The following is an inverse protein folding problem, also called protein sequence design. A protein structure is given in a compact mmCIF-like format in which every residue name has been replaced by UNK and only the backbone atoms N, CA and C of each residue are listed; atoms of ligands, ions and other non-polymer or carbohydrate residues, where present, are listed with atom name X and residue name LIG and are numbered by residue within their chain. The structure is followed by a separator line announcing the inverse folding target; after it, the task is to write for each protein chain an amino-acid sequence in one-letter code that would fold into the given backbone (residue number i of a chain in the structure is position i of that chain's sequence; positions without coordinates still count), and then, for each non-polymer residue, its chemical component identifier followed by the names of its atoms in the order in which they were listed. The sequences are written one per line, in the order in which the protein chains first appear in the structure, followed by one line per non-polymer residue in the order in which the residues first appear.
data_IF_012448438156
#
_entry.id   IF_012448438156
#
_cell.length_a   1.000
_cell.length_b   1.000
_cell.length_c   1.000
_cell.angle_alpha   90.00
_cell.angle_beta   90.00
_cell.angle_gamma   90.00
#
_symmetry.space_group_name_H-M   'P 1'
#
loop_
_entity.id
_entity.type
_entity.pdbx_description
1 polymer ?
#
# COMPACT_ATOMS: atom_id res chain seq x y z
N UNK A 1 8.56 7.68 -6.74
CA UNK A 1 8.01 7.87 -5.72
C UNK A 1 7.12 8.92 -5.22
N UNK A 2 5.53 8.56 -4.95
CA UNK A 2 4.57 9.95 -4.61
C UNK A 2 5.50 10.56 -3.52
N UNK A 3 5.71 11.78 -3.44
CA UNK A 3 5.77 12.24 -1.96
C UNK A 3 5.24 13.04 -1.67
N UNK A 4 4.25 13.69 -2.66
CA UNK A 4 2.74 14.38 -2.40
C UNK A 4 1.86 13.95 -1.97
N UNK A 5 2.11 12.78 -1.44
CA UNK A 5 0.86 12.12 -0.49
C UNK A 5 0.41 12.87 0.52
N UNK A 6 -0.25 13.85 0.73
CA UNK A 6 0.06 14.64 1.80
C UNK A 6 -1.42 14.06 2.67
N UNK A 7 -1.39 14.89 4.15
CA UNK A 7 -2.70 14.53 4.99
C UNK A 7 -2.51 14.40 6.33
N UNK A 8 -3.57 14.57 7.40
CA UNK A 8 -2.98 14.25 8.93
C UNK A 8 -3.83 13.23 8.88
N UNK A 9 -4.68 12.33 7.99
CA UNK A 9 -5.44 11.33 9.27
C UNK A 9 -4.62 10.20 9.50
N UNK A 10 -4.89 9.46 10.58
CA UNK A 10 -4.31 8.70 11.41
C UNK A 10 -4.34 7.20 10.27
N UNK A 11 -3.10 7.31 10.07
CA UNK A 11 -3.02 5.87 8.95
C UNK A 11 -2.34 4.58 9.70
N UNK A 12 -2.85 3.31 9.14
CA UNK A 12 -2.10 1.82 9.71
C UNK A 12 -0.79 2.01 8.59
N UNK A 13 0.50 2.64 9.13
CA UNK A 13 1.58 2.27 8.11
C UNK A 13 2.06 0.85 7.93
N UNK A 14 1.66 0.08 6.69
CA UNK A 14 2.71 -1.03 6.95
C UNK A 14 4.00 -1.24 5.99
N UNK A 15 3.82 -0.27 4.74
CA UNK A 15 5.21 -0.36 4.41
C UNK A 15 5.63 1.67 4.22
N UNK A 16 7.45 1.26 4.27
CA UNK A 16 7.31 2.98 3.79
C UNK A 16 8.78 2.83 3.15
N UNK A 17 9.21 3.84 1.98
CA UNK A 17 10.23 3.91 1.44
C UNK A 17 11.33 5.11 1.81
N UNK A 18 12.73 5.26 1.28
CA UNK A 18 13.24 6.22 1.42
C UNK A 18 13.64 7.41 -0.03
N UNK A 19 13.09 8.15 -0.05
CA UNK A 19 13.56 9.08 -1.49
C UNK A 19 14.47 9.34 -1.40
N UNK A 20 14.78 8.95 -2.70
CA UNK A 20 16.48 9.44 -2.79
C UNK A 20 16.42 11.25 -3.26
N UNK A 21 15.86 11.77 -3.62
CA UNK A 21 15.22 13.40 -3.55
C UNK A 21 15.69 13.95 -2.35
N UNK A 22 14.99 13.74 -1.51
CA UNK A 22 14.97 14.60 0.21
C UNK A 22 15.40 13.92 1.52
N UNK A 23 15.60 12.21 0.78
CA UNK A 23 16.11 11.21 1.87
C UNK A 23 15.15 11.05 3.13
N UNK A 24 13.92 11.45 2.65
CA UNK A 24 13.30 11.16 3.96
C UNK A 24 11.98 10.00 3.64
N UNK A 25 11.44 9.58 4.71
CA UNK A 25 10.71 8.04 4.39
C UNK A 25 9.45 8.42 4.01
N UNK A 26 8.33 7.52 3.23
CA UNK A 26 7.18 7.85 2.23
C UNK A 26 6.37 6.94 2.53
N UNK A 27 5.46 7.18 3.04
CA UNK A 27 4.75 5.89 3.09
C UNK A 27 4.24 4.91 1.84
N UNK A 28 4.40 3.86 1.70
CA UNK A 28 4.58 2.86 0.27
C UNK A 28 3.16 1.98 0.52
N UNK A 29 2.48 1.91 1.07
CA UNK A 29 1.31 0.92 1.62
C UNK A 29 1.19 1.46 3.36
N UNK A 30 -0.29 1.59 2.86
CA UNK A 30 -1.17 1.63 4.60
C UNK A 30 -2.47 1.24 4.53
N UNK A 31 -3.16 1.40 5.68
CA UNK A 31 -4.29 1.02 5.74
C UNK A 31 -5.27 2.02 7.01
N UNK A 32 -6.24 2.14 6.29
CA UNK A 32 -7.44 2.79 7.67
C UNK A 32 -8.89 2.80 6.86
N UNK A 33 -9.55 2.88 8.15
CA UNK A 33 -11.07 2.65 7.93
C UNK A 33 -11.44 4.35 7.54
N UNK A 34 -12.47 4.21 7.08
CA UNK A 34 -13.28 5.21 6.60
C UNK A 34 -15.00 4.93 6.62
N UNK A 35 -15.79 5.39 7.62
CA UNK A 35 -17.03 4.96 8.01
C UNK A 35 -16.89 3.53 8.57
N UNK A 36 -17.71 2.95 7.89
CA UNK A 36 -17.69 1.01 7.84
C UNK A 36 -16.50 0.44 7.01
N UNK A 37 -15.91 1.17 6.14
CA UNK A 37 -15.20 0.62 4.86
C UNK A 37 -14.03 0.47 5.20
N UNK A 38 -13.06 -0.33 4.86
CA UNK A 38 -11.53 -0.86 5.30
C UNK A 38 -11.40 -0.18 3.77
N UNK A 39 -10.03 0.70 3.97
CA UNK A 39 -8.90 1.47 2.92
C UNK A 39 -7.33 0.94 2.82
N UNK A 40 -7.20 0.03 1.78
CA UNK A 40 -6.19 -0.08 1.79
C UNK A 40 -5.33 0.37 0.22
N UNK A 41 -4.43 1.39 0.62
CA UNK A 41 -3.50 2.37 -0.36
C UNK A 41 -2.07 2.15 -0.69
N UNK A 42 -1.64 2.24 -2.02
CA UNK A 42 -0.03 1.93 -2.28
C UNK A 42 -0.26 2.62 -3.72
N UNK A 43 0.54 3.78 -3.46
CA UNK A 43 1.37 4.55 -4.79
C UNK A 43 2.70 3.64 -5.38
N UNK A 44 2.38 2.04 -5.27
CA UNK A 44 3.29 1.94 -6.18
C UNK A 44 2.44 0.77 -7.25
N UNK A 45 2.66 0.06 -8.69
CA UNK A 45 2.23 -0.45 -9.69
C UNK A 45 2.14 0.91 -10.92
N UNK A 46 3.03 1.84 -10.88
CA UNK A 46 3.43 3.31 -12.08
C UNK A 46 3.23 2.33 -13.24
N UNK A 47 3.06 0.98 -13.87
CA UNK A 47 2.52 0.23 -14.87
C UNK A 47 2.63 -1.38 -14.47
N UNK A 48 2.48 -1.71 -15.96
CA UNK A 48 2.19 -2.81 -16.12
C UNK A 48 3.56 -3.83 -15.37
N UNK A 49 4.54 -3.61 -15.77
CA UNK A 49 5.91 -4.33 -15.30
C UNK A 49 6.09 -4.09 -13.12
N UNK A 50 5.91 -3.37 -13.09
CA UNK A 50 5.76 -3.14 -11.61
C UNK A 50 4.62 -4.17 -10.74
N UNK A 51 3.94 -4.67 -11.53
CA UNK A 51 3.43 -5.81 -11.07
C UNK A 51 3.66 -6.70 -11.35
N UNK A 52 4.79 -7.13 -12.23
CA UNK A 52 5.53 -8.28 -12.56
C UNK A 52 6.27 -8.30 -11.34
N UNK A 53 6.77 -7.55 -10.04
CA UNK A 53 7.16 -7.68 -9.12
C UNK A 53 6.49 -8.64 -8.11
N UNK A 54 7.04 -9.91 -7.81
CA UNK A 54 6.33 -10.67 -6.73
C UNK A 54 5.50 -9.87 -5.51
N UNK A 55 6.53 -9.31 -4.80
CA UNK A 55 5.87 -8.93 -3.87
C UNK A 55 5.01 -7.58 -4.00
N UNK A 56 5.01 -6.75 -5.13
CA UNK A 56 4.21 -6.43 -5.60
C UNK A 56 2.71 -6.38 -5.54
N UNK A 57 3.14 -7.35 -6.81
CA UNK A 57 1.82 -8.41 -7.31
C UNK A 57 0.86 -8.67 -5.43
N UNK A 58 1.88 -9.66 -4.73
CA UNK A 58 1.31 -10.11 -3.53
C UNK A 58 0.71 -9.31 -2.60
N UNK A 59 1.48 -7.62 -2.49
CA UNK A 59 0.65 -7.10 -1.70
C UNK A 59 -0.60 -6.10 -2.26
N UNK A 60 -0.94 -6.36 -3.34
CA UNK A 60 -1.99 -5.79 -4.13
C UNK A 60 -2.88 -6.94 -3.78
N UNK A 61 -3.06 -8.61 -3.91
CA UNK A 61 -3.87 -9.56 -3.61
C UNK A 61 -3.99 -9.70 -2.38
N UNK A 62 -3.26 -9.23 -1.10
CA UNK A 62 -3.30 -8.88 0.04
C UNK A 62 -4.31 -7.93 0.61
N UNK A 63 -3.88 -6.91 -0.25
CA UNK A 63 -4.43 -5.55 0.10
C UNK A 63 -6.15 -5.78 -0.10
N UNK A 64 -5.85 -6.15 -1.35
CA UNK A 64 -7.49 -6.30 -2.07
C UNK A 64 -8.58 -7.37 -0.73
N UNK A 65 -7.99 -8.94 -1.05
CA UNK A 65 -8.85 -9.12 0.51
C UNK A 65 -8.65 -8.67 1.68
N UNK A 66 -7.98 -8.19 1.95
CA UNK A 66 -7.97 -7.60 3.58
C UNK A 66 -9.80 -6.25 3.29
N UNK A 67 -9.28 -5.48 2.29
CA UNK A 67 -10.89 -4.87 2.09
C UNK A 67 -11.72 -5.25 1.76
N UNK A 68 -11.75 -6.28 1.19
CA UNK A 68 -12.87 -7.07 1.37
C UNK A 68 -13.70 -7.95 2.32
N UNK A 69 -12.68 -7.99 3.50
CA UNK A 69 -12.72 -8.85 4.61
C UNK A 69 -12.98 -10.35 4.45
N UNK A 70 -11.88 -10.71 3.25
CA UNK A 70 -11.23 -12.11 3.14
C UNK A 70 -10.00 -12.22 3.78
N UNK A 71 -9.75 -13.32 4.61
CA UNK A 71 -8.41 -14.11 4.84
C UNK A 71 -7.85 -13.94 3.52
N UNK A 72 -6.14 -13.98 4.02
CA UNK A 72 -5.50 -14.11 2.74
C UNK A 72 -5.07 -15.34 2.72
N UNK A 73 -5.07 -15.94 1.85
CA UNK A 73 -4.85 -17.06 0.88
C UNK A 73 -3.15 -17.14 1.48
N UNK A 74 -2.78 -18.05 1.98
CA UNK A 74 -1.51 -17.98 2.42
C UNK A 74 -0.74 -18.60 1.09
N UNK A 75 0.05 -18.39 0.75
CA UNK A 75 1.31 -18.99 -0.43
C UNK A 75 1.76 -20.04 -0.10
N UNK A 76 1.97 -21.29 -1.09
CA UNK A 76 2.51 -21.96 -1.00
C UNK A 76 3.98 -22.42 -0.43
#
# INVERSE_FOLDING_TARGET
LYTCLAGDRKIKLLAKSKSKVDGKDYPMAFVFKYGKGRVFHSPLGHDIKAFTNPGCAQLFRRGTAWVAGLSPIQDK
#
